data_IF_821773645972
#
_entry.id   IF_821773645972
#
_cell.length_a   1.000
_cell.length_b   1.000
_cell.length_c   1.000
_cell.angle_alpha   90.00
_cell.angle_beta   90.00
_cell.angle_gamma   90.00
#
_symmetry.space_group_name_H-M   'P 1'
#
loop_
_entity.id
_entity.type
_entity.pdbx_description
1 polymer ?
#
# COMPACT_ATOMS: atom_id res chain seq x y z
N UNK A 1 23.58 -9.60 9.48
CA UNK A 1 23.34 -10.83 8.19
C UNK A 1 23.38 -10.34 6.81
N UNK A 2 23.79 -10.47 5.96
CA UNK A 2 23.85 -10.24 4.13
C UNK A 2 22.44 -10.99 3.94
N UNK A 3 21.30 -10.06 3.43
CA UNK A 3 19.89 -10.24 2.96
C UNK A 3 20.46 -11.28 1.73
N UNK A 4 19.99 -12.56 1.70
CA UNK A 4 20.08 -14.03 1.07
C UNK A 4 19.56 -13.49 -0.72
N UNK A 5 18.79 -12.88 -0.65
CA UNK A 5 17.87 -12.37 -1.73
C UNK A 5 18.06 -11.01 -2.31
N UNK A 6 19.63 -10.38 -1.71
CA UNK A 6 20.16 -8.81 -2.39
C UNK A 6 20.17 -8.71 -3.29
N UNK A 7 21.08 -9.56 -4.02
CA UNK A 7 21.12 -9.42 -6.02
C UNK A 7 19.71 -9.93 -6.53
N UNK A 8 18.64 -9.95 -5.69
CA UNK A 8 17.58 -10.38 -6.80
C UNK A 8 16.67 -8.73 -6.78
N UNK A 9 16.39 -8.20 -5.12
CA UNK A 9 16.22 -6.83 -4.66
C UNK A 9 16.98 -6.00 -5.92
N UNK A 10 18.33 -5.98 -6.15
CA UNK A 10 19.18 -4.71 -6.68
C UNK A 10 18.60 -4.73 -7.79
N UNK A 11 18.88 -6.28 -8.39
CA UNK A 11 18.53 -6.20 -9.93
C UNK A 11 16.99 -5.59 -10.53
N UNK A 12 15.92 -5.59 -9.20
CA UNK A 12 14.67 -4.95 -9.50
C UNK A 12 14.84 -3.27 -8.86
N UNK A 13 16.18 -2.76 -8.71
CA UNK A 13 16.10 -1.85 -8.79
C UNK A 13 15.55 -1.04 -7.17
N UNK A 14 15.53 -2.28 -6.16
CA UNK A 14 15.62 -1.76 -4.77
C UNK A 14 16.79 -0.80 -4.29
N UNK A 15 16.91 -0.01 -3.48
CA UNK A 15 17.25 0.51 -2.59
C UNK A 15 17.32 -0.24 -1.24
N UNK A 16 18.29 -0.99 -0.95
CA UNK A 16 18.36 -1.63 0.30
C UNK A 16 18.51 -1.14 1.66
N UNK A 17 17.66 -1.02 2.75
CA UNK A 17 18.18 -0.29 4.43
C UNK A 17 18.41 -1.11 4.99
N UNK A 18 19.57 -1.10 5.94
CA UNK A 18 20.16 -2.07 7.07
C UNK A 18 20.10 -3.12 6.10
N UNK A 19 18.88 -3.69 7.44
CA UNK A 19 18.47 -6.26 7.60
C UNK A 19 17.87 -6.15 7.04
N UNK A 20 16.60 -5.40 7.06
CA UNK A 20 15.28 -6.33 7.04
C UNK A 20 14.43 -4.60 5.95
N UNK A 21 15.09 -3.84 5.42
CA UNK A 21 14.09 -2.37 5.18
C UNK A 21 14.62 -2.27 3.67
N UNK A 22 13.88 -1.49 2.88
CA UNK A 22 14.15 -1.12 1.89
C UNK A 22 13.49 0.00 0.98
N UNK A 23 13.96 0.97 0.36
CA UNK A 23 13.19 1.62 -0.61
C UNK A 23 12.85 1.38 -2.27
N UNK A 24 12.16 1.91 -3.06
CA UNK A 24 12.39 1.83 -4.49
C UNK A 24 11.51 3.06 -4.93
N UNK A 25 12.15 3.96 -5.66
CA UNK A 25 11.11 4.66 -7.13
C UNK A 25 10.32 4.11 -7.49
N UNK A 26 9.04 4.28 -7.34
CA UNK A 26 7.54 3.92 -7.61
C UNK A 26 7.26 4.94 -9.43
N UNK A 27 6.99 3.92 -10.01
CA UNK A 27 6.86 4.74 -11.74
C UNK A 27 6.65 5.88 -11.88
N UNK A 28 5.01 6.63 -10.63
CA UNK A 28 4.62 7.46 -10.87
C UNK A 28 5.70 8.58 -10.47
N UNK A 29 6.07 8.06 -9.67
CA UNK A 29 7.09 9.14 -9.15
C UNK A 29 8.78 9.51 -10.76
N UNK A 30 8.74 8.71 -11.23
CA UNK A 30 9.73 8.94 -12.47
C UNK A 30 8.58 9.95 -13.59
N UNK A 31 7.41 9.38 -13.51
CA UNK A 31 6.40 10.03 -14.41
C UNK A 31 6.33 11.83 -13.93
N UNK A 32 6.25 12.09 -12.45
CA UNK A 32 5.65 13.15 -12.75
C UNK A 32 6.84 14.02 -12.31
N UNK A 33 8.18 13.27 -12.24
CA UNK A 33 9.50 14.16 -12.05
C UNK A 33 9.71 14.62 -13.28
N UNK A 34 9.44 13.63 -14.33
CA UNK A 34 9.95 14.22 -16.35
C UNK A 34 8.36 14.81 -16.77
N UNK A 35 7.76 15.34 -15.85
CA UNK A 35 6.15 16.41 -16.61
C UNK A 35 5.52 15.61 -16.98
N UNK A 36 5.28 14.24 -16.62
CA UNK A 36 4.37 13.36 -17.07
C UNK A 36 3.19 12.97 -15.91
N UNK A 37 1.81 12.43 -15.87
CA UNK A 37 0.94 12.01 -14.96
C UNK A 37 1.88 11.82 -13.16
N UNK A 38 0.70 12.38 -12.88
CA UNK A 38 1.24 12.28 -10.77
C UNK A 38 0.09 10.58 -10.76
N UNK A 39 0.42 9.59 -10.23
CA UNK A 39 -0.06 8.54 -9.61
C UNK A 39 -1.54 8.77 -9.01
N UNK A 40 -2.25 7.95 -9.10
CA UNK A 40 -4.04 7.92 -8.91
C UNK A 40 -3.71 8.48 -7.54
N UNK A 41 -3.63 8.24 -6.20
CA UNK A 41 -3.51 9.08 -5.01
C UNK A 41 -3.54 10.59 -4.77
N UNK A 42 -2.73 11.37 -6.28
CA UNK A 42 -3.07 12.83 -6.66
C UNK A 42 -4.68 13.13 -6.66
N UNK A 43 -4.85 12.13 -8.04
CA UNK A 43 -6.71 12.98 -7.75
C UNK A 43 -7.64 12.21 -6.93
N UNK A 44 -6.90 10.92 -6.13
CA UNK A 44 -8.02 10.71 -4.83
C UNK A 44 -7.67 11.80 -3.82
N UNK A 45 -6.72 11.79 -3.22
CA UNK A 45 -6.01 12.29 -1.81
C UNK A 45 -5.10 13.86 -2.01
N UNK A 46 -5.01 14.06 -3.20
CA UNK A 46 -3.57 15.21 -3.66
C UNK A 46 -2.32 15.00 -3.04
N UNK A 47 -2.35 13.80 -3.11
CA UNK A 47 -0.25 13.40 -3.02
C UNK A 47 0.27 13.67 -4.48
N UNK A 48 1.07 14.04 -4.18
CA UNK A 48 2.42 14.47 -5.06
C UNK A 48 3.35 13.44 -4.84
N UNK A 49 3.55 12.25 -5.96
CA UNK A 49 4.20 11.02 -6.16
C UNK A 49 5.41 11.40 -6.50
N UNK A 50 6.12 12.57 -6.77
CA UNK A 50 7.19 13.18 -7.11
C UNK A 50 7.90 13.09 -5.36
N UNK A 51 7.38 13.18 -4.89
CA UNK A 51 7.64 14.04 -3.33
C UNK A 51 7.29 12.55 -2.17
N UNK A 52 6.89 11.11 -2.84
CA UNK A 52 6.38 10.17 -2.44
C UNK A 52 8.00 9.09 -2.16
N UNK A 53 7.87 8.89 -0.46
CA UNK A 53 8.88 7.59 -0.65
C UNK A 53 8.23 6.39 -0.15
N UNK A 54 8.17 5.04 -1.40
CA UNK A 54 7.46 3.45 -0.87
C UNK A 54 8.77 3.16 -0.32
N UNK A 55 8.66 2.69 0.89
CA UNK A 55 9.80 2.11 1.93
C UNK A 55 8.73 0.89 2.15
N UNK A 56 9.49 -0.01 2.88
CA UNK A 56 9.24 -1.03 4.11
C UNK A 56 9.57 -1.68 4.74
N UNK A 57 9.60 -1.61 5.79
CA UNK A 57 10.32 -2.34 7.31
C UNK A 57 10.38 -3.80 7.19
N UNK A 58 9.62 -4.45 6.50
CA UNK A 58 9.68 -5.71 6.33
C UNK A 58 9.83 -6.47 5.11
N UNK A 59 11.17 -6.73 4.42
CA UNK A 59 11.41 -6.50 3.18
C UNK A 59 11.52 -8.26 2.65
N UNK A 60 11.29 -9.10 3.67
CA UNK A 60 11.41 -10.41 3.48
C UNK A 60 10.67 -11.46 4.37
N UNK A 61 9.89 -10.59 4.66
CA UNK A 61 8.77 -10.84 5.62
C UNK A 61 7.04 -11.21 5.65
N UNK A 62 6.32 -11.65 5.30
CA UNK A 62 4.67 -11.68 5.23
C UNK A 62 3.92 -12.59 6.08
N UNK A 63 2.81 -12.12 6.19
CA UNK A 63 1.78 -13.72 6.73
C UNK A 63 1.03 -14.01 5.81
N UNK A 64 1.29 -13.17 3.72
CA UNK A 64 0.71 -13.40 3.38
C UNK A 64 1.00 -14.04 2.10
N UNK A 65 0.89 -15.18 1.38
CA UNK A 65 1.88 -15.38 -0.49
C UNK A 65 0.53 -15.55 -1.20
N UNK A 66 -0.01 -13.94 -1.62
CA UNK A 66 -0.79 -13.15 -2.39
C UNK A 66 -0.66 -14.07 -4.02
N UNK A 67 -1.62 -14.97 -4.70
CA UNK A 67 -1.63 -15.17 -6.11
C UNK A 67 -1.24 -13.92 -7.32
N UNK A 68 -1.41 -12.68 -6.95
CA UNK A 68 -1.30 -11.27 -7.54
C UNK A 68 -0.46 -10.93 -7.24
N UNK A 69 0.55 -11.57 -5.79
CA UNK A 69 1.55 -10.20 -5.57
C UNK A 69 2.70 -10.41 -6.80
N UNK A 70 3.03 -9.08 -7.45
CA UNK A 70 3.65 -8.81 -8.44
C UNK A 70 5.21 -8.96 -8.25
N UNK A 71 5.52 -8.54 -6.82
CA UNK A 71 7.05 -8.92 -6.31
C UNK A 71 7.31 -9.64 -6.05
N UNK A 72 8.80 -9.75 -5.86
CA UNK A 72 9.84 -11.14 -5.08
C UNK A 72 8.89 -11.77 -4.25
N UNK A 73 8.57 -12.78 -3.93
CA UNK A 73 7.55 -13.60 -2.92
C UNK A 73 9.19 -14.42 -2.42
N UNK A 74 10.02 -13.92 -1.75
CA UNK A 74 11.41 -14.50 -0.79
C UNK A 74 10.61 -14.39 0.62
N UNK A 75 9.55 -14.88 0.88
CA UNK A 75 9.02 -14.77 2.26
C UNK A 75 9.74 -15.78 3.01
N UNK A 76 11.18 -15.85 3.78
CA UNK A 76 11.39 -16.93 4.70
C UNK A 76 10.76 -16.83 5.83
N UNK A 77 9.91 -16.01 6.65
CA UNK A 77 9.73 -15.84 8.25
C UNK A 77 8.74 -15.14 8.33
N UNK A 78 7.59 -14.97 9.12
CA UNK A 78 6.78 -14.35 9.60
C UNK A 78 7.41 -13.43 10.79
N UNK A 79 8.86 -13.29 10.71
CA UNK A 79 9.34 -12.95 12.24
C UNK A 79 10.59 -12.11 11.44
N UNK A 80 10.69 -10.64 11.61
CA UNK A 80 11.80 -10.18 11.65
C UNK A 80 12.78 -10.10 12.94
N UNK A 81 13.98 -11.02 12.82
CA UNK A 81 15.46 -11.38 14.16
C UNK A 81 15.72 -10.16 14.62
N UNK A 82 16.20 -9.44 13.75
CA UNK A 82 17.29 -8.62 14.34
C UNK A 82 16.83 -7.35 13.48
N UNK A 83 16.16 -6.54 14.29
CA UNK A 83 15.67 -5.25 13.70
C UNK A 83 16.20 -4.27 14.39
N UNK A 84 16.44 -3.53 13.06
CA UNK A 84 17.21 -2.21 12.98
C UNK A 84 16.51 -1.24 13.75
N UNK A 85 17.09 -0.20 14.11
CA UNK A 85 16.33 1.13 14.95
C UNK A 85 15.46 1.50 14.01
N UNK A 86 14.32 2.53 14.49
CA UNK A 86 13.38 3.51 13.51
C UNK A 86 14.09 4.43 13.12
N UNK A 87 15.09 4.96 13.87
CA UNK A 87 15.51 6.53 13.32
C UNK A 87 16.38 5.94 11.93
N UNK A 88 17.58 5.16 12.50
CA UNK A 88 18.50 4.71 11.28
C UNK A 88 17.23 3.97 10.03
N UNK A 89 16.31 3.79 10.32
CA UNK A 89 15.58 2.87 9.00
C UNK A 89 15.34 4.48 8.18
N UNK A 90 14.43 5.31 9.07
CA UNK A 90 14.02 6.53 8.30
C UNK A 90 15.02 7.43 8.03
N UNK A 91 16.31 7.84 8.21
CA UNK A 91 17.25 8.03 7.39
C UNK A 91 17.87 7.36 6.37
N UNK A 92 18.22 6.35 6.48
CA UNK A 92 18.71 5.44 5.26
C UNK A 92 17.46 5.55 4.41
N UNK A 93 16.40 5.37 4.77
CA UNK A 93 15.48 5.12 3.88
C UNK A 93 15.27 6.54 2.82
N UNK A 94 15.38 7.83 3.49
CA UNK A 94 15.34 8.94 2.61
C UNK A 94 16.91 9.07 1.75
N UNK A 95 18.01 8.81 2.81
CA UNK A 95 19.28 8.76 1.72
C UNK A 95 19.15 8.19 0.64
N UNK A 96 18.68 6.49 1.14
CA UNK A 96 19.04 5.69 -0.49
C UNK A 96 17.45 6.23 -1.72
N UNK A 97 16.90 6.92 -0.95
CA UNK A 97 15.64 7.43 -2.02
C UNK A 97 16.26 8.41 -3.11
N UNK A 98 16.70 9.46 -2.17
CA UNK A 98 17.26 10.49 -2.62
C UNK A 98 18.45 10.04 -3.49
N UNK A 99 19.62 8.81 -3.31
CA UNK A 99 20.27 8.00 -4.57
C UNK A 99 19.77 7.62 -5.22
N UNK A 100 18.69 7.13 -5.13
CA UNK A 100 17.95 6.41 -6.45
C UNK A 100 17.46 7.31 -7.48
N UNK A 101 16.96 8.53 -7.05
CA UNK A 101 16.39 9.55 -7.83
C UNK A 101 17.88 10.80 -8.60
N UNK A 102 18.99 10.59 -7.79
CA UNK A 102 20.16 11.15 -8.08
C UNK A 102 19.81 11.72 -9.95
N UNK A 103 19.78 10.41 -10.47
CA UNK A 103 20.27 10.04 -11.44
C UNK A 103 19.36 11.32 -12.21
N UNK A 104 18.00 11.76 -12.20
CA UNK A 104 17.19 12.33 -12.80
C UNK A 104 17.90 13.91 -12.96
N UNK A 105 18.04 14.28 -12.04
CA UNK A 105 18.92 15.52 -12.04
C UNK A 105 19.48 16.20 -13.45
N UNK A 106 19.91 15.29 -14.05
CA UNK A 106 20.48 15.58 -15.47
C UNK A 106 19.74 15.49 -16.72
N UNK A 107 18.63 14.88 -16.19
CA UNK A 107 17.54 15.00 -17.35
C UNK A 107 16.96 15.94 -17.60
N UNK A 108 17.32 16.20 -19.07
CA UNK A 108 16.58 17.30 -19.59
C UNK A 108 14.71 17.32 -19.28
N UNK A 109 14.18 16.72 -19.01
CA UNK A 109 12.61 16.88 -18.87
C UNK A 109 12.51 16.96 -17.66
N UNK A 110 13.43 17.03 -16.81
CA UNK A 110 12.86 17.65 -15.39
C UNK A 110 13.80 18.46 -14.73
N UNK A 111 12.55 19.65 -14.34
CA UNK A 111 12.98 21.27 -14.31
C UNK A 111 13.93 21.17 -12.87
N UNK A 112 14.41 22.36 -12.40
CA UNK A 112 15.27 22.40 -10.86
C UNK A 112 14.28 22.18 -10.03
N UNK A 113 12.59 23.17 -10.26
CA UNK A 113 11.82 23.36 -9.77
C UNK A 113 10.94 22.16 -8.72
N UNK A 114 10.93 21.23 -10.19
CA UNK A 114 10.75 19.63 -9.73
C UNK A 114 11.55 18.46 -9.32
N UNK A 115 12.86 18.77 -9.32
CA UNK A 115 13.81 18.38 -8.65
C UNK A 115 14.31 18.77 -6.97
N UNK A 116 13.93 19.92 -7.19
CA UNK A 116 14.23 20.52 -5.48
C UNK A 116 13.01 20.13 -4.79
N UNK A 117 12.08 20.40 -5.13
CA UNK A 117 10.18 19.45 -4.73
C UNK A 117 10.90 17.99 -4.47
N UNK A 118 11.18 16.96 -5.53
CA UNK A 118 11.77 15.19 -5.27
C UNK A 118 12.38 15.21 -4.09
N UNK A 119 13.92 16.28 -4.27
CA UNK A 119 14.77 15.90 -3.22
C UNK A 119 13.78 16.70 -1.47
N UNK A 120 13.00 17.16 -1.52
CA UNK A 120 12.31 17.29 -0.41
C UNK A 120 11.24 16.96 0.22
N UNK A 121 11.29 15.00 -0.08
CA UNK A 121 9.56 14.67 0.65
C UNK A 121 9.17 14.53 1.30
N UNK A 122 7.83 14.24 1.21
CA UNK A 122 6.43 14.85 2.04
C UNK A 122 6.11 13.63 2.50
N UNK A 123 6.03 12.47 1.68
CA UNK A 123 5.04 11.15 2.20
C UNK A 123 6.30 10.09 2.38
N UNK A 124 5.76 9.16 3.18
CA UNK A 124 6.18 7.92 3.42
C UNK A 124 5.03 6.99 3.09
N UNK A 125 5.37 6.18 1.75
CA UNK A 125 4.32 4.99 1.84
C UNK A 125 4.97 4.13 2.59
N UNK A 126 4.63 3.06 3.36
CA UNK A 126 4.87 2.34 3.91
C UNK A 126 4.57 0.93 3.70
N UNK A 127 4.70 0.44 2.20
CA UNK A 127 3.65 0.05 1.20
C UNK A 127 4.48 -0.94 -0.13
N UNK A 128 5.95 -1.26 0.54
CA UNK A 128 6.72 -1.40 -0.66
C UNK A 128 6.28 -3.40 -0.84
N UNK A 129 6.67 -3.71 -0.19
CA UNK A 129 6.38 -5.35 -0.08
C UNK A 129 6.67 -6.16 1.46
N UNK A 130 6.15 -6.97 1.78
CA UNK A 130 5.97 -7.85 3.15
C UNK A 130 4.72 -7.05 3.72
N UNK A 131 4.73 -7.87 4.86
CA UNK A 131 3.63 -7.25 6.15
C UNK A 131 4.14 -6.25 6.90
N UNK A 132 4.14 -4.75 6.59
CA UNK A 132 4.47 -4.05 7.64
C UNK A 132 4.27 -3.65 8.76
N UNK A 133 3.36 -4.43 9.47
CA UNK A 133 2.97 -4.84 11.31
C UNK A 133 4.04 -6.17 11.46
N UNK A 134 4.65 -6.33 10.69
CA UNK A 134 5.45 -7.59 11.44
C UNK A 134 6.68 -6.70 11.99
N UNK A 135 7.08 -5.32 12.07
CA UNK A 135 7.88 -4.23 12.49
C UNK A 135 7.93 -4.01 13.77
N UNK A 136 8.48 -4.33 15.28
CA UNK A 136 7.75 -4.47 16.44
C UNK A 136 7.74 -2.51 16.65
N UNK A 137 8.37 -1.95 16.10
CA UNK A 137 8.95 -0.65 16.51
C UNK A 137 7.99 0.18 15.23
N UNK A 138 7.02 -0.25 14.59
CA UNK A 138 6.49 0.69 13.45
C UNK A 138 5.65 1.58 14.03
N UNK A 139 5.19 2.22 15.13
CA UNK A 139 4.56 3.45 16.05
C UNK A 139 5.93 4.65 16.15
N UNK A 140 7.00 3.96 16.75
CA UNK A 140 8.35 4.81 17.20
C UNK A 140 8.75 5.20 15.26
N UNK A 141 8.32 4.77 14.27
CA UNK A 141 8.92 5.00 13.07
C UNK A 141 8.08 6.24 12.27
N UNK A 142 6.79 5.89 12.41
CA UNK A 142 5.36 6.80 11.98
C UNK A 142 5.58 8.26 13.28
N UNK A 143 5.79 7.89 14.46
CA UNK A 143 6.30 9.10 15.17
C UNK A 143 7.23 9.76 14.84
N UNK A 144 8.59 9.09 14.61
CA UNK A 144 9.71 9.88 13.81
C UNK A 144 9.55 10.54 12.62
N UNK A 145 8.89 9.92 11.45
CA UNK A 145 8.21 10.60 10.30
C UNK A 145 7.55 12.32 10.35
N UNK A 146 6.22 12.01 11.41
CA UNK A 146 5.35 13.24 11.90
C UNK A 146 6.30 14.09 12.69
N UNK A 147 7.58 13.94 13.14
CA UNK A 147 8.39 15.25 13.66
C UNK A 147 9.14 15.34 12.78
N UNK A 148 8.98 14.73 11.64
CA UNK A 148 10.22 15.57 9.98
C UNK A 148 9.34 16.37 9.21
N UNK A 149 7.75 16.63 9.45
CA UNK A 149 6.56 16.94 8.88
C UNK A 149 6.35 16.03 7.44
N UNK A 150 6.89 14.93 7.75
CA UNK A 150 6.47 14.09 6.59
C UNK A 150 4.82 12.75 6.75
N UNK A 151 4.15 13.47 6.22
CA UNK A 151 2.50 12.06 6.07
C UNK A 151 3.14 10.63 5.92
N UNK A 152 2.52 9.91 6.85
CA UNK A 152 2.75 8.64 6.81
C UNK A 152 1.07 8.00 6.29
N UNK A 153 1.68 6.77 5.02
CA UNK A 153 0.76 5.74 4.57
C UNK A 153 0.77 4.48 4.51
N UNK A 154 0.11 3.80 5.82
CA UNK A 154 0.70 2.36 6.07
C UNK A 154 -0.12 1.15 5.39
N UNK A 155 0.10 0.51 4.99
CA UNK A 155 -0.55 -0.49 4.08
C UNK A 155 -0.32 -1.63 4.53
N UNK A 156 -1.02 -2.51 5.70
CA UNK A 156 -1.28 -3.63 5.70
C UNK A 156 -2.13 -4.55 5.42
N UNK A 157 -2.06 -5.97 5.28
CA UNK A 157 -3.00 -7.27 4.75
C UNK A 157 -4.44 -7.44 6.21
N UNK A 158 -4.18 -6.40 6.93
CA UNK A 158 -4.90 -6.81 8.28
C UNK A 158 -4.74 -8.09 8.93
N UNK A 159 -3.87 -9.05 9.14
CA UNK A 159 -3.54 -10.35 9.75
C UNK A 159 -3.10 -10.07 11.22
N UNK A 160 -2.69 -9.01 11.90
CA UNK A 160 -2.32 -8.74 13.00
C UNK A 160 -3.13 -7.48 13.83
N UNK A 161 -4.01 -7.77 14.07
CA UNK A 161 -4.96 -6.80 14.40
C UNK A 161 -4.58 -6.24 16.24
N UNK A 162 -3.60 -7.18 16.89
CA UNK A 162 -3.09 -6.98 18.28
C UNK A 162 -1.85 -5.77 17.97
N UNK A 163 -1.57 -5.36 16.73
CA UNK A 163 -0.82 -4.63 16.00
C UNK A 163 -1.39 -3.32 15.73
N UNK A 164 -2.60 -3.30 15.19
CA UNK A 164 -3.04 -2.19 15.07
C UNK A 164 -3.68 -1.39 16.40
N UNK A 165 -4.23 -2.61 16.98
CA UNK A 165 -4.82 -1.88 18.57
C UNK A 165 -3.88 -1.18 19.19
N UNK A 166 -2.79 -1.69 19.19
CA UNK A 166 -1.57 -0.71 20.32
C UNK A 166 -0.73 0.27 19.14
N UNK A 167 -1.18 0.39 17.43
CA UNK A 167 -0.53 1.21 16.76
C UNK A 167 -0.43 2.79 17.61
N UNK A 168 0.56 3.71 17.95
CA UNK A 168 0.25 4.37 18.53
C UNK A 168 1.59 5.21 18.38
N UNK A 169 2.01 6.44 17.25
CA UNK A 169 0.64 7.17 16.82
C UNK A 169 0.05 6.13 15.52
N UNK A 170 -0.97 6.77 14.93
CA UNK A 170 -1.72 5.98 14.31
C UNK A 170 -1.07 6.96 12.72
N UNK A 171 -0.90 6.00 11.48
CA UNK A 171 -0.48 7.19 10.37
C UNK A 171 -1.33 8.01 9.91
N UNK A 172 -0.86 9.25 9.14
CA UNK A 172 -1.90 9.99 8.38
C UNK A 172 -2.92 9.24 7.61
N UNK A 173 -2.90 7.88 7.17
CA UNK A 173 -3.72 7.22 6.44
C UNK A 173 -3.66 5.89 6.70
N UNK A 174 -4.66 4.99 7.08
CA UNK A 174 -4.54 3.34 7.37
C UNK A 174 -5.35 2.52 6.04
N UNK A 175 -4.45 1.59 5.27
CA UNK A 175 -5.03 0.68 4.33
C UNK A 175 -5.24 -0.52 4.75
N UNK A 176 -5.97 -1.00 5.14
CA UNK A 176 -6.38 -2.47 5.11
C UNK A 176 -6.72 -3.34 3.39
N UNK A 177 -5.73 -4.04 3.03
CA UNK A 177 -5.53 -4.22 0.99
C UNK A 177 -6.42 -5.83 1.70
N UNK A 178 -7.08 -6.17 0.92
CA UNK A 178 -7.72 -7.70 1.02
C UNK A 178 -8.40 -7.97 -0.68
N UNK A 179 -8.20 -9.05 -0.80
CA UNK A 179 -8.64 -10.01 -1.96
C UNK A 179 -9.40 -10.89 -1.70
N UNK A 180 -9.98 -10.80 -0.43
CA UNK A 180 -10.75 -12.37 -0.25
C UNK A 180 -11.62 -11.99 0.55
N UNK A 181 -12.63 -11.97 0.04
CA UNK A 181 -14.34 -11.36 0.77
C UNK A 181 -14.88 -12.67 1.47
N UNK A 182 -14.64 -13.99 1.27
CA UNK A 182 -14.81 -14.64 2.24
C UNK A 182 -13.72 -15.91 2.57
N UNK A 183 -13.94 -16.71 3.33
CA UNK A 183 -13.22 -17.47 3.97
C UNK A 183 -11.81 -18.28 3.17
N UNK A 184 -13.33 -19.08 2.16
CA UNK A 184 -12.55 -20.38 0.81
C UNK A 184 -11.69 -18.87 0.23
N UNK A 185 -11.89 -17.66 -0.45
CA UNK A 185 -11.54 -17.01 -1.38
C UNK A 185 -9.94 -16.62 -0.63
N UNK A 186 -10.42 -16.22 0.17
CA UNK A 186 -9.12 -15.15 1.41
C UNK A 186 -7.79 -16.63 1.09
N UNK A 187 -8.60 -17.87 1.90
CA UNK A 187 -7.38 -19.07 1.73
C UNK A 187 -6.94 -19.43 0.35
N UNK A 188 -7.68 -19.45 -1.24
CA UNK A 188 -7.26 -19.49 -2.10
C UNK A 188 -6.25 -18.33 -2.72
N UNK A 189 -6.91 -17.26 -2.76
CA UNK A 189 -6.16 -15.98 -3.53
C UNK A 189 -4.82 -15.45 -2.29
N UNK A 190 -4.76 -15.18 -0.93
CA UNK A 190 -4.39 -15.12 -0.33
C UNK A 190 -3.40 -15.69 0.10
N UNK A 191 -3.29 -17.04 0.00
CA UNK A 191 -2.50 -18.23 0.44
C UNK A 191 -1.94 -17.82 1.91
N UNK A 192 -2.54 -17.41 3.33
CA UNK A 192 -1.88 -16.84 4.23
C UNK A 192 -1.31 -17.95 4.65
N UNK A 193 0.23 -17.51 5.00
CA UNK A 193 0.83 -18.43 5.98
C UNK A 193 1.03 -18.78 7.59
N UNK A 194 -0.51 -18.47 8.16
CA UNK A 194 -1.12 -18.35 9.63
C UNK A 194 -2.42 -19.20 9.45
N UNK A 195 -2.65 -19.99 10.47
CA UNK A 195 -3.90 -21.04 9.96
C UNK A 195 -4.82 -20.04 10.43
N UNK A 196 -4.61 -18.81 11.45
CA UNK A 196 -5.79 -17.86 11.91
C UNK A 196 -5.80 -16.88 11.01
N UNK A 197 -5.28 -16.33 9.62
CA UNK A 197 -4.98 -15.73 9.22
C UNK A 197 -7.07 -14.48 9.27
N UNK A 198 -7.63 -15.52 8.57
CA UNK A 198 -9.01 -15.76 8.03
C UNK A 198 -9.93 -14.32 9.35
N UNK A 199 -9.84 -15.47 10.52
CA UNK A 199 -9.93 -15.16 12.18
C UNK A 199 -9.27 -13.41 12.98
N UNK A 200 -8.04 -13.66 12.56
CA UNK A 200 -7.55 -12.46 12.44
C UNK A 200 -7.99 -11.21 12.12
N UNK A 201 -8.25 -11.25 10.47
CA UNK A 201 -8.49 -10.06 9.81
C UNK A 201 -9.82 -9.74 10.04
N UNK A 202 -11.00 -10.27 10.19
CA UNK A 202 -12.48 -10.19 10.72
C UNK A 202 -11.85 -9.09 11.81
N UNK A 203 -11.31 -9.58 13.20
CA UNK A 203 -11.03 -8.74 14.17
C UNK A 203 -10.46 -7.54 13.66
N UNK A 204 -9.59 -7.06 12.83
CA UNK A 204 -8.92 -6.34 12.18
C UNK A 204 -10.21 -5.24 11.53
N UNK A 205 -10.96 -5.57 10.92
CA UNK A 205 -12.35 -4.91 9.98
C UNK A 205 -13.28 -5.02 11.75
N UNK A 206 -13.89 -5.20 12.66
CA UNK A 206 -14.31 -5.09 13.57
C UNK A 206 -13.40 -3.91 14.88
N UNK A 207 -12.63 -3.79 14.19
CA UNK A 207 -11.06 -2.83 15.24
C UNK A 207 -11.58 -1.37 14.66
N UNK A 208 -11.38 -1.11 13.17
CA UNK A 208 -10.93 0.00 12.39
C UNK A 208 -11.93 0.98 12.55
N UNK A 209 -13.25 0.67 13.04
CA UNK A 209 -14.01 1.72 13.72
C UNK A 209 -13.50 2.92 15.19
N UNK A 210 -12.91 2.09 15.41
CA UNK A 210 -12.30 2.34 16.53
C UNK A 210 -11.09 2.95 16.58
N UNK A 211 -10.76 2.84 15.39
CA UNK A 211 -9.42 3.76 15.02
C UNK A 211 -9.33 5.11 14.45
N UNK A 212 -8.32 6.49 15.41
CA UNK A 212 -8.99 7.25 14.97
C UNK A 212 -7.63 7.92 13.92
N UNK A 213 -7.87 7.72 12.59
CA UNK A 213 -7.34 7.98 11.73
C UNK A 213 -8.40 7.79 10.31
N UNK A 214 -7.53 8.49 9.35
CA UNK A 214 -7.90 8.30 7.85
C UNK A 214 -8.01 6.65 7.32
N UNK A 215 -9.24 6.25 7.27
CA UNK A 215 -9.37 4.33 6.75
C UNK A 215 -9.87 4.52 5.61
N UNK A 216 -8.88 3.50 4.95
CA UNK A 216 -8.97 3.17 3.75
C UNK A 216 -9.20 1.45 3.22
N UNK A 217 -9.90 0.49 3.16
CA UNK A 217 -10.00 -0.46 2.64
C UNK A 217 -10.19 -0.51 1.11
N UNK A 218 -8.74 -1.45 0.82
CA UNK A 218 -8.64 -1.50 -0.45
C UNK A 218 -8.92 -2.83 -1.65
N UNK A 219 -9.36 -3.08 -1.75
CA UNK A 219 -9.96 -4.63 -2.72
C UNK A 219 -9.14 -4.86 -3.95
N UNK A 220 -8.05 -5.52 -3.91
CA UNK A 220 -7.74 -5.91 -4.83
C UNK A 220 -8.36 -7.25 -5.79
N UNK A 221 -8.84 -6.41 -6.55
CA UNK A 221 -9.61 -6.90 -7.33
C UNK A 221 -9.54 -8.14 -8.73
N UNK A 222 -9.25 -9.88 -8.49
CA UNK A 222 -8.73 -10.48 -9.56
C UNK A 222 -10.31 -11.13 -10.40
N UNK A 223 -10.55 -10.95 -11.62
CA UNK A 223 -11.29 -11.25 -12.21
C UNK A 223 -11.87 -12.88 -12.34
N UNK A 224 -13.07 -13.53 -12.20
CA UNK A 224 -13.18 -14.89 -11.85
C UNK A 224 -12.88 -15.14 -10.68
N UNK A 225 -12.40 -14.67 -9.68
CA UNK A 225 -12.15 -14.78 -8.36
C UNK A 225 -12.88 -14.33 -7.10
N UNK A 226 -12.78 -12.88 -6.86
CA UNK A 226 -13.27 -12.29 -5.98
C UNK A 226 -14.09 -11.11 -6.35
N UNK A 227 -14.29 -11.08 -7.73
CA UNK A 227 -15.11 -10.02 -8.38
C UNK A 227 -16.73 -10.25 -8.23
N UNK A 228 -17.61 -11.39 -7.97
CA UNK A 228 -18.74 -12.11 -8.31
C UNK A 228 -18.96 -11.65 -6.18
N UNK A 229 -18.24 -11.87 -5.72
CA UNK A 229 -18.70 -11.67 -4.21
C UNK A 229 -19.20 -10.15 -3.76
N UNK A 230 -19.75 -9.89 -4.34
CA UNK A 230 -20.55 -7.67 -4.06
C UNK A 230 -20.61 -7.80 -2.81
N UNK A 231 -22.10 -9.09 -1.99
CA UNK A 231 -22.52 -9.06 -1.16
C UNK A 231 -21.51 -9.24 0.11
N UNK A 232 -20.47 -9.96 -0.20
CA UNK A 232 -19.52 -10.07 0.77
C UNK A 232 -18.79 -9.00 1.17
N UNK A 233 -18.23 -8.32 0.06
CA UNK A 233 -17.34 -7.22 0.38
C UNK A 233 -18.49 -5.92 1.23
N UNK A 234 -19.59 -5.83 0.60
CA UNK A 234 -20.69 -4.84 1.39
C UNK A 234 -20.17 -5.52 2.78
N UNK A 235 -20.67 -6.39 3.32
CA UNK A 235 -21.24 -6.78 4.54
C UNK A 235 -19.59 -6.36 5.95
N UNK A 236 -18.26 -6.68 4.97
CA UNK A 236 -17.01 -6.45 5.36
C UNK A 236 -16.68 -5.03 5.40
N UNK A 237 -17.21 -3.57 4.39
CA UNK A 237 -17.35 -3.13 4.46
C UNK A 237 -17.99 -2.04 5.60
N UNK A 238 -19.11 -2.71 5.52
CA UNK A 238 -20.42 -2.27 6.87
C UNK A 238 -19.52 -2.19 8.05
N UNK A 239 -18.76 -3.32 7.85
CA UNK A 239 -18.59 -3.51 9.55
C UNK A 239 -16.95 -2.83 9.96
N UNK A 240 -16.15 -2.75 9.15
CA UNK A 240 -15.17 -2.13 9.48
C UNK A 240 -15.02 -0.06 9.38
N UNK A 241 -16.08 0.17 8.33
CA UNK A 241 -16.69 1.50 8.21
C UNK A 241 -15.47 2.35 7.86
N UNK A 242 -14.97 2.05 6.66
CA UNK A 242 -13.62 2.95 6.34
C UNK A 242 -14.02 4.64 5.74
N UNK A 243 -13.44 5.56 6.08
CA UNK A 243 -13.57 6.70 5.12
C UNK A 243 -13.59 6.72 3.65
N UNK A 244 -13.05 5.72 3.08
CA UNK A 244 -12.78 5.49 1.41
C UNK A 244 -12.81 3.99 1.93
N UNK A 245 -12.91 3.16 0.24
CA UNK A 245 -13.01 1.99 -0.63
C UNK A 245 -12.73 2.28 -1.68
N UNK A 246 -10.80 1.51 -2.20
CA UNK A 246 -10.60 1.55 -3.36
C UNK A 246 -10.89 -0.11 -4.18
N UNK A 247 -11.22 -0.11 -5.00
CA UNK A 247 -11.26 -0.96 -6.02
C UNK A 247 -10.54 -1.01 -7.03
N UNK A 248 -9.42 -1.77 -6.74
CA UNK A 248 -8.30 -1.72 -7.36
C UNK A 248 -8.01 -3.19 -8.87
N UNK A 249 -8.03 -2.70 -9.78
CA UNK A 249 -7.94 -4.33 -10.32
C UNK A 249 -6.20 -4.85 -10.33
N UNK A 250 -6.60 -5.89 -10.75
CA UNK A 250 -5.26 -6.99 -10.37
C UNK A 250 -4.69 -6.46 -11.50
N UNK A 251 -3.06 -6.57 -11.92
CA UNK A 251 -2.37 -6.66 -13.19
C UNK A 251 -1.28 -7.28 -13.34
N UNK A 252 -1.40 -7.84 -14.24
CA UNK A 252 -0.70 -9.19 -14.91
C UNK A 252 0.93 -8.74 -15.46
N UNK A 253 1.65 -8.52 -14.38
CA UNK A 253 3.43 -8.44 -14.33
C UNK A 253 3.88 -8.57 -12.90
N UNK A 254 5.27 -8.93 -13.54
CA UNK A 254 6.05 -9.66 -12.31
C UNK A 254 5.88 -11.32 -11.56
N UNK A 255 6.24 -11.68 -11.20
CA UNK A 255 6.40 -12.51 -10.39
C UNK A 255 4.47 -13.33 -10.53
N UNK A 256 3.52 -12.66 -10.33
CA UNK A 256 2.42 -13.02 -10.26
C UNK A 256 1.89 -13.73 -11.88
N UNK A 257 2.61 -14.01 -12.63
CA UNK A 257 2.21 -13.92 -14.06
C UNK A 257 2.32 -15.50 -13.96
N UNK A 258 3.19 -16.01 -13.24
CA UNK A 258 3.34 -17.17 -13.04
C UNK A 258 2.50 -17.92 -12.38
N UNK A 259 1.24 -17.11 -11.74
CA UNK A 259 0.32 -17.96 -11.09
C UNK A 259 -1.22 -17.75 -11.05
N UNK A 260 -1.21 -16.50 -12.13
CA UNK A 260 -2.40 -15.88 -12.92
C UNK A 260 -2.27 -15.64 -14.10
N UNK A 261 -3.79 -15.52 -14.94
CA UNK A 261 -3.10 -15.33 -16.30
C UNK A 261 -3.84 -14.20 -16.36
N UNK A 262 -3.49 -13.31 -17.67
CA UNK A 262 -3.53 -12.33 -18.09
C UNK A 262 -5.52 -12.20 -18.44
N UNK A 263 -6.03 -12.96 -18.49
CA UNK A 263 -7.40 -12.87 -18.52
C UNK A 263 -8.24 -12.57 -17.30
N UNK A 264 -7.24 -12.80 -16.09
CA UNK A 264 -7.92 -12.70 -14.16
C UNK A 264 -7.62 -11.23 -14.45
N UNK A 265 -7.10 -10.35 -15.36
CA UNK A 265 -7.00 -8.84 -14.91
C UNK A 265 -8.22 -8.13 -15.19
N UNK A 266 -9.08 -7.78 -14.82
CA UNK A 266 -10.03 -6.69 -15.03
C UNK A 266 -9.58 -5.88 -15.81
N UNK A 267 -10.76 -5.68 -16.96
CA UNK A 267 -10.80 -3.68 -17.36
C UNK A 267 -11.30 -2.97 -16.24
N UNK A 268 -10.94 -1.98 -16.84
CA UNK A 268 -11.51 -0.36 -16.03
C UNK A 268 -12.93 -0.51 -15.86
N UNK A 269 -13.45 -0.83 -16.92
CA UNK A 269 -15.54 -0.78 -17.04
C UNK A 269 -15.57 -2.13 -16.10
N UNK A 270 -15.12 -2.82 -15.63
CA UNK A 270 -15.17 -4.04 -14.59
C UNK A 270 -15.04 -3.37 -13.70
N UNK A 271 -14.02 -2.73 -12.91
CA UNK A 271 -14.08 -2.11 -11.63
C UNK A 271 -14.95 -1.10 -11.72
N UNK A 272 -15.26 -0.08 -12.47
CA UNK A 272 -16.80 0.73 -12.37
C UNK A 272 -17.66 -0.07 -12.35
N UNK A 273 -18.01 -1.15 -12.98
CA UNK A 273 -19.58 -1.58 -12.87
C UNK A 273 -19.39 -2.52 -11.29
N UNK A 274 -18.61 -3.07 -10.99
CA UNK A 274 -18.47 -3.62 -9.42
C UNK A 274 -18.46 -2.42 -8.58
N UNK A 275 -18.00 -1.04 -8.57
CA UNK A 275 -17.72 -0.17 -7.57
C UNK A 275 -19.00 0.53 -7.45
N UNK A 276 -19.84 0.67 -8.63
CA UNK A 276 -21.00 1.11 -8.49
C UNK A 276 -22.41 0.44 -7.84
N UNK A 277 -22.12 -0.89 -7.98
CA UNK A 277 -22.85 -2.13 -7.16
C UNK A 277 -22.45 -2.01 -5.66
N UNK A 278 -20.91 -2.07 -5.23
CA UNK A 278 -20.81 -1.91 -4.24
C UNK A 278 -21.10 -1.05 -3.57
N UNK A 279 -21.15 0.03 -4.25
CA UNK A 279 -21.02 2.10 -3.10
C UNK A 279 -22.94 1.74 -2.81
N UNK A 280 -23.86 1.27 -4.08
CA UNK A 280 -24.99 1.03 -3.58
C UNK A 280 -25.47 0.67 -2.32
N UNK A 281 -25.00 -0.56 -2.23
CA UNK A 281 -25.06 -1.65 -0.60
C UNK A 281 -24.61 -0.64 0.43
N UNK A 282 -23.38 0.07 0.23
CA UNK A 282 -22.71 0.39 1.83
C UNK A 282 -23.12 1.86 1.74
N UNK A 283 -23.46 2.35 0.87
CA UNK A 283 -24.43 3.69 0.75
C UNK A 283 -23.30 4.87 0.70
N UNK A 284 -22.12 4.59 -0.22
CA UNK A 284 -21.32 5.22 -0.08
C UNK A 284 -20.82 6.17 -2.06
N UNK A 285 -19.97 7.17 -1.99
CA UNK A 285 -20.39 7.86 -3.67
C UNK A 285 -19.18 7.29 -3.85
N UNK A 286 -19.37 7.20 -5.44
CA UNK A 286 -18.13 7.20 -6.43
C UNK A 286 -17.58 8.36 -6.51
N UNK A 287 -16.31 8.69 -6.51
CA UNK A 287 -16.00 10.08 -5.91
C UNK A 287 -14.51 10.62 -6.84
N UNK A 288 -14.19 9.16 -7.43
CA UNK A 288 -12.96 9.45 -8.35
C UNK A 288 -12.17 8.35 -8.82
N UNK A 289 -11.95 8.25 -10.01
CA UNK A 289 -11.58 6.99 -10.70
C UNK A 289 -9.84 7.50 -11.85
N UNK A 290 -9.43 6.61 -11.94
CA UNK A 290 -8.33 6.42 -12.69
C UNK A 290 -7.78 5.28 -13.40
N UNK A 291 -8.33 5.45 -14.56
CA UNK A 291 -8.13 4.34 -15.56
C UNK A 291 -6.71 3.49 -16.22
N UNK A 292 -5.53 4.40 -16.11
CA UNK A 292 -4.65 4.01 -15.58
C UNK A 292 -3.97 3.01 -15.13
N UNK A 293 -4.95 2.99 -13.58
CA UNK A 293 -4.48 2.43 -12.54
C UNK A 293 -5.47 1.76 -12.40
N UNK A 294 -6.42 1.26 -13.35
CA UNK A 294 -7.92 0.51 -13.18
C UNK A 294 -7.93 0.57 -11.90
N UNK A 295 -8.72 1.54 -10.92
CA UNK A 295 -9.18 1.96 -9.61
C UNK A 295 -9.88 3.31 -9.77
N UNK A 296 -11.07 2.92 -8.72
CA UNK A 296 -12.34 4.01 -8.27
C UNK A 296 -11.92 3.79 -7.07
N UNK A 297 -12.73 4.90 -6.24
CA UNK A 297 -12.20 5.72 -5.14
C UNK A 297 -14.44 5.85 -4.60
N UNK A 298 -15.02 4.73 -4.07
CA UNK A 298 -16.01 4.84 -3.00
C UNK A 298 -15.64 6.09 -1.88
N UNK A 299 -16.18 7.47 -1.44
CA UNK A 299 -15.72 7.84 -0.22
C UNK A 299 -17.36 8.05 0.48
N UNK A 300 -17.63 7.84 1.76
CA UNK A 300 -18.60 8.44 3.18
C UNK A 300 -19.11 9.57 2.70
N UNK A 301 -17.91 10.67 2.43
CA UNK A 301 -18.11 11.57 2.40
C UNK A 301 -16.83 12.17 1.86
N UNK A 302 -17.43 12.25 0.35
CA UNK A 302 -16.80 12.89 -0.69
C UNK A 302 -15.54 14.55 -0.17
N UNK A 303 -16.25 15.11 0.48
CA UNK A 303 -15.82 16.52 0.80
C UNK A 303 -14.42 16.33 1.49
N UNK A 304 -13.87 15.44 2.49
CA UNK A 304 -12.80 14.92 3.47
C UNK A 304 -11.68 14.32 2.20
N UNK A 305 -12.43 13.86 0.67
CA UNK A 305 -11.15 12.86 0.35
C UNK A 305 -9.54 13.47 0.37
N UNK A 306 -10.01 14.97 -0.23
CA UNK A 306 -8.52 15.48 -0.11
C UNK A 306 -7.64 15.96 1.58
N UNK A 307 -6.11 15.44 1.60
CA UNK A 307 -5.62 15.71 2.86
C UNK A 307 -5.00 17.10 2.89
N UNK A 308 -5.56 17.82 3.94
CA UNK A 308 -4.72 18.75 4.56
C UNK A 308 -3.47 18.34 4.55
N UNK A 309 -2.45 18.91 4.23
CA UNK A 309 -0.89 18.51 3.97
C UNK A 309 -0.40 19.57 5.42
N UNK A 310 -1.09 20.91 5.03
CA UNK A 310 -0.52 21.78 6.31
C UNK A 310 -1.03 21.78 7.70
N UNK A 311 -1.70 20.55 7.85
CA UNK A 311 -2.41 20.43 9.48
C UNK A 311 -1.66 18.88 9.79
N UNK A 312 -0.41 18.55 9.28
CA UNK A 312 0.35 17.46 9.26
C UNK A 312 1.59 17.70 10.08
#
# INVERSE_FOLDING_TARGET
MENKYAQVYKKQHYGLVGKHSAVKVCHWTKSEMTGGASCYKGTFYGINSHQCIQMTPALNSCTENCSFCWRFNGFDSMHIGDEDDPEFILNESIKAHLKLISGFKGNPKVTEEKWKEASNPKHIAISLTGEPTLYTRLGEFIELANKRGMSTFLVTNGTLPMVLEKLNPLPTQLYVTTAGPDKKTFNELLNPAMGNAWENFQKTLELMPSLDTRKVIRHTLVKDFNMPFIDEYAKMDSIAQPDFIESKGYVHVGQSIARLSIDNMPSHNDIMDFTVKLGEKVGYEVTAERKESRVSLLAKDPSKSKINFESI
#
